data_IF_979337560574
#
_entry.id   IF_979337560574
#
_cell.length_a   1.000
_cell.length_b   1.000
_cell.length_c   1.000
_cell.angle_alpha   90.00
_cell.angle_beta   90.00
_cell.angle_gamma   90.00
#
_symmetry.space_group_name_H-M   'P 1'
#
loop_
_entity.id
_entity.type
_entity.pdbx_description
1 polymer ?
#
# COMPACT_ATOMS: atom_id res chain seq x y z
N UNK A 1 -6.35 -60.34 -20.33
CA UNK A 1 -7.10 -61.32 -19.29
C UNK A 1 -7.18 -61.00 -17.62
N UNK A 2 -7.75 -60.54 -17.12
CA UNK A 2 -10.03 -60.32 -16.96
C UNK A 2 -9.74 -58.96 -16.40
N UNK A 3 -10.28 -58.25 -17.01
CA UNK A 3 -11.79 -57.75 -16.67
C UNK A 3 -12.49 -57.41 -15.82
N UNK A 4 -12.80 -56.07 -14.61
CA UNK A 4 -14.47 -56.26 -14.34
C UNK A 4 -14.19 -56.06 -12.87
N UNK A 5 -14.98 -55.14 -12.45
CA UNK A 5 -16.38 -54.69 -12.38
C UNK A 5 -16.40 -53.65 -10.85
N UNK A 6 -16.91 -52.69 -11.27
CA UNK A 6 -18.44 -51.47 -11.34
C UNK A 6 -19.32 -51.88 -10.61
N UNK A 7 -19.75 -51.07 -9.69
CA UNK A 7 -21.44 -51.10 -8.65
C UNK A 7 -20.83 -51.40 -7.88
N UNK A 8 -22.31 -50.75 -6.62
CA UNK A 8 -23.18 -50.01 -7.43
C UNK A 8 -23.46 -48.69 -6.48
N UNK A 9 -24.20 -47.39 -7.08
CA UNK A 9 -24.79 -46.66 -6.30
C UNK A 9 -26.59 -47.50 -5.82
N UNK A 10 -27.06 -46.97 -4.64
CA UNK A 10 -28.24 -46.89 -4.47
C UNK A 10 -28.46 -47.02 -2.75
N UNK A 11 -29.08 -45.86 -2.36
CA UNK A 11 -30.33 -45.79 -1.52
C UNK A 11 -30.63 -44.47 -1.43
N UNK A 12 -31.55 -43.81 -1.64
CA UNK A 12 -32.31 -42.92 -2.00
C UNK A 12 -33.30 -43.61 -0.86
N UNK A 13 -34.31 -42.99 0.26
CA UNK A 13 -35.68 -42.79 0.62
C UNK A 13 -35.48 -42.62 2.24
N UNK A 14 -36.51 -41.02 2.80
CA UNK A 14 -36.86 -41.03 3.58
C UNK A 14 -38.07 -39.82 3.23
N UNK A 15 -38.88 -40.28 2.30
CA UNK A 15 -40.23 -38.85 2.35
C UNK A 15 -40.05 -37.54 2.49
N UNK A 16 -40.71 -36.65 1.68
CA UNK A 16 -42.01 -36.44 0.77
C UNK A 16 -43.29 -36.38 2.23
N UNK A 17 -43.85 -35.87 1.79
CA UNK A 17 -44.86 -35.01 2.24
C UNK A 17 -44.73 -34.19 3.50
N UNK A 18 -45.57 -33.08 4.00
CA UNK A 18 -46.47 -32.17 3.13
C UNK A 18 -46.50 -30.88 3.13
N UNK A 19 -47.13 -29.87 2.53
CA UNK A 19 -47.43 -29.14 2.11
C UNK A 19 -47.38 -28.15 1.85
N UNK A 20 -47.25 -27.03 0.66
CA UNK A 20 -47.69 -26.31 0.20
C UNK A 20 -48.91 -25.35 0.80
N UNK A 21 -48.75 -24.23 0.65
CA UNK A 21 -49.52 -22.69 0.54
C UNK A 21 -49.21 -21.43 0.72
N UNK A 22 -48.71 -20.71 -0.07
CA UNK A 22 -48.75 -19.36 -0.01
C UNK A 22 -49.97 -18.78 0.65
N UNK A 23 -49.11 -17.80 1.38
CA UNK A 23 -50.64 -17.23 1.97
C UNK A 23 -51.30 -16.19 1.68
N UNK A 24 -51.54 -16.55 -0.06
CA UNK A 24 -52.20 -15.56 -0.96
C UNK A 24 -53.56 -16.26 -0.83
N UNK A 25 -53.96 -17.22 -0.39
CA UNK A 25 -55.11 -17.86 -0.61
C UNK A 25 -55.79 -17.39 0.50
N UNK A 26 -55.47 -16.94 1.98
CA UNK A 26 -56.28 -16.57 2.47
C UNK A 26 -56.97 -14.79 2.57
N UNK A 27 -56.99 -14.43 1.26
CA UNK A 27 -58.08 -13.13 1.06
C UNK A 27 -59.21 -14.35 0.74
N UNK A 28 -60.12 -13.79 1.27
CA UNK A 28 -62.04 -14.52 1.23
C UNK A 28 -61.61 -15.23 2.70
N UNK A 29 -61.75 -15.11 3.75
CA UNK A 29 -63.12 -14.56 4.59
C UNK A 29 -63.31 -13.74 5.60
N UNK A 30 -64.57 -13.32 5.63
CA UNK A 30 -65.55 -12.60 6.18
C UNK A 30 -65.22 -12.07 7.99
N UNK A 31 -65.35 -10.54 7.56
CA UNK A 31 -65.87 -9.82 8.35
C UNK A 31 -65.70 -9.73 9.99
N UNK A 32 -65.51 -8.81 10.74
CA UNK A 32 -65.07 -7.79 12.22
C UNK A 32 -64.02 -6.94 11.83
N UNK A 33 -64.07 -6.08 11.54
CA UNK A 33 -64.69 -4.74 12.06
C UNK A 33 -64.14 -3.75 13.46
N UNK A 34 -62.67 -3.37 13.14
CA UNK A 34 -63.07 -1.88 13.88
C UNK A 34 -61.71 -2.09 15.35
N UNK A 35 -61.10 -1.06 15.76
CA UNK A 35 -60.51 -0.41 17.03
C UNK A 35 -59.05 -1.52 17.06
N UNK A 36 -57.83 -0.38 16.65
CA UNK A 36 -57.34 0.31 17.83
C UNK A 36 -55.88 0.80 16.89
N UNK A 37 -55.73 1.87 16.40
CA UNK A 37 -55.04 2.92 15.97
C UNK A 37 -54.07 3.50 17.00
N UNK A 38 -52.94 2.76 17.37
CA UNK A 38 -52.07 3.82 18.27
C UNK A 38 -50.53 3.79 17.54
N UNK A 39 -50.36 4.75 16.87
CA UNK A 39 -49.34 5.64 16.80
C UNK A 39 -48.35 5.59 17.78
N UNK A 40 -46.89 4.71 17.61
CA UNK A 40 -46.06 5.60 18.79
C UNK A 40 -45.18 6.14 18.33
N UNK A 41 -44.56 7.00 17.55
CA UNK A 41 -43.55 7.25 16.96
C UNK A 41 -42.34 7.30 17.45
N UNK A 42 -42.06 6.10 16.92
CA UNK A 42 -40.19 6.27 17.12
C UNK A 42 -39.31 7.71 16.58
N UNK A 43 -38.99 8.19 17.57
CA UNK A 43 -38.11 9.15 16.94
C UNK A 43 -37.00 8.84 16.56
N UNK A 44 -36.10 9.03 15.41
CA UNK A 44 -35.47 8.50 14.68
C UNK A 44 -34.13 9.33 15.48
N UNK A 45 -33.22 9.10 16.10
CA UNK A 45 -32.01 9.22 16.83
C UNK A 45 -31.09 9.26 15.53
N UNK A 46 -30.79 9.75 14.55
CA UNK A 46 -29.67 9.56 13.56
C UNK A 46 -28.78 9.72 13.99
N UNK A 47 -27.68 8.53 14.73
CA UNK A 47 -26.32 8.69 14.89
C UNK A 47 -25.70 9.59 14.09
N UNK A 48 -24.77 10.48 14.73
CA UNK A 48 -23.66 12.08 13.66
C UNK A 48 -22.95 11.02 13.76
N UNK A 49 -23.05 10.13 12.59
CA UNK A 49 -21.11 9.10 12.22
C UNK A 49 -20.33 10.12 12.07
N UNK A 50 -19.28 10.79 13.21
CA UNK A 50 -18.51 11.20 12.87
C UNK A 50 -16.87 10.13 12.02
N UNK A 51 -17.43 10.96 10.73
CA UNK A 51 -16.08 9.80 9.90
C UNK A 51 -14.51 10.21 9.96
N UNK A 52 -14.07 8.63 10.78
CA UNK A 52 -12.71 8.56 11.00
C UNK A 52 -11.97 8.80 9.61
N UNK A 53 -11.27 9.84 9.43
CA UNK A 53 -10.56 10.15 8.45
C UNK A 53 -9.27 9.08 8.62
N UNK A 54 -9.64 7.58 7.69
CA UNK A 54 -8.58 7.08 7.69
C UNK A 54 -7.37 7.43 6.74
N UNK A 55 -6.03 7.45 7.31
CA UNK A 55 -5.13 7.75 6.16
C UNK A 55 -4.79 6.95 5.60
N UNK A 56 -4.58 6.79 4.53
CA UNK A 56 -4.48 5.72 3.27
C UNK A 56 -3.07 5.18 3.83
N UNK A 57 -2.75 3.23 3.74
CA UNK A 57 -1.53 3.16 4.08
C UNK A 57 -0.53 3.54 3.17
N UNK A 58 0.46 4.34 3.80
CA UNK A 58 1.40 4.51 2.79
C UNK A 58 2.50 3.12 2.89
N UNK A 59 2.85 3.31 1.17
CA UNK A 59 3.40 2.58 0.81
C UNK A 59 5.26 2.24 0.97
N UNK A 60 5.78 0.59 0.70
CA UNK A 60 6.61 0.45 0.87
C UNK A 60 7.71 1.67 0.87
N UNK A 61 7.90 1.85 -0.22
CA UNK A 61 9.17 3.08 -0.83
C UNK A 61 8.71 4.44 -0.13
N UNK A 62 7.60 4.91 -0.04
CA UNK A 62 7.34 6.10 1.23
C UNK A 62 8.42 5.85 2.17
N UNK A 63 7.61 4.74 2.81
CA UNK A 63 7.90 4.57 4.06
C UNK A 63 9.94 4.44 4.10
N UNK A 64 10.46 3.72 3.43
CA UNK A 64 11.42 3.36 3.32
C UNK A 64 12.37 5.13 3.22
N UNK A 65 11.63 5.86 2.49
CA UNK A 65 12.12 7.18 2.08
C UNK A 65 11.56 8.15 3.34
N UNK A 66 11.22 7.79 3.84
CA UNK A 66 10.75 8.92 5.00
C UNK A 66 12.02 9.38 5.41
N UNK A 67 12.74 8.40 6.03
CA UNK A 67 14.28 8.97 6.57
C UNK A 67 15.09 10.08 5.94
N UNK A 68 14.78 10.14 4.69
CA UNK A 68 15.61 11.02 2.97
C UNK A 68 14.72 12.25 3.16
N UNK A 69 13.19 11.81 3.44
CA UNK A 69 12.76 13.29 2.86
C UNK A 69 12.95 14.72 3.85
N UNK A 70 13.38 14.25 5.04
CA UNK A 70 13.98 16.22 5.66
C UNK A 70 15.14 16.71 4.39
N UNK A 71 16.29 15.89 3.90
CA UNK A 71 17.08 16.53 3.59
C UNK A 71 17.42 16.29 2.50
N UNK A 72 16.54 15.43 1.20
CA UNK A 72 16.46 15.91 -0.28
C UNK A 72 15.11 15.57 -0.70
N UNK A 73 14.67 16.33 -1.87
CA UNK A 73 13.66 16.23 -3.01
C UNK A 73 13.66 15.40 -3.77
N UNK A 74 12.80 14.54 -4.42
CA UNK A 74 12.16 13.70 -5.62
C UNK A 74 11.25 14.25 -6.61
N UNK A 75 11.32 15.18 -6.92
CA UNK A 75 10.09 16.18 -7.46
C UNK A 75 11.13 16.96 -8.87
N UNK A 76 10.98 16.89 -9.79
CA UNK A 76 11.41 17.62 -10.90
C UNK A 76 11.40 19.18 -10.80
N UNK A 77 12.48 19.59 -10.64
CA UNK A 77 12.33 21.61 -10.44
C UNK A 77 12.44 21.25 -8.79
N UNK A 78 12.07 20.62 -7.92
CA UNK A 78 12.02 20.68 -6.63
C UNK A 78 13.55 21.39 -5.89
N UNK A 79 13.52 22.18 -5.08
CA UNK A 79 14.50 22.99 -4.34
C UNK A 79 15.82 22.05 -3.90
N UNK A 80 17.23 21.83 -4.09
CA UNK A 80 17.95 21.45 -2.87
C UNK A 80 17.29 21.98 -1.17
N UNK A 81 17.79 20.77 -0.41
CA UNK A 81 17.54 21.02 0.62
C UNK A 81 19.13 21.04 1.41
N UNK A 82 18.76 20.29 2.99
CA UNK A 82 20.28 19.95 3.16
C UNK A 82 21.26 19.31 2.12
N UNK A 83 20.36 18.07 1.60
CA UNK A 83 21.01 17.55 0.24
C UNK A 83 20.45 18.04 -1.08
N UNK A 84 21.50 17.32 -1.86
CA UNK A 84 20.54 17.97 -3.36
C UNK A 84 18.94 16.89 -3.82
N UNK A 85 19.02 17.24 -4.71
CA UNK A 85 17.36 16.99 -5.23
C UNK A 85 17.93 15.94 -6.07
N UNK A 86 17.23 14.58 -5.68
CA UNK A 86 17.51 13.43 -6.42
C UNK A 86 16.57 12.94 -7.80
N UNK A 87 15.40 13.94 -7.96
CA UNK A 87 14.62 13.23 -9.42
C UNK A 87 15.79 13.24 -10.32
N UNK A 88 15.81 11.81 -10.91
CA UNK A 88 16.31 11.19 -12.06
C UNK A 88 17.94 10.97 -11.75
N UNK A 89 18.14 11.21 -10.88
CA UNK A 89 19.31 10.34 -10.20
C UNK A 89 20.48 9.41 -10.68
N UNK A 90 19.71 8.23 -10.98
CA UNK A 90 20.05 7.49 -12.01
C UNK A 90 20.99 7.36 -13.19
N UNK A 91 21.90 6.69 -13.30
CA UNK A 91 22.66 7.11 -14.64
C UNK A 91 24.01 8.38 -14.58
N UNK A 92 23.47 9.39 -13.48
CA UNK A 92 24.01 10.23 -13.58
C UNK A 92 25.47 10.09 -12.59
N UNK A 93 26.36 11.11 -13.03
CA UNK A 93 27.65 11.00 -12.31
C UNK A 93 27.40 11.65 -11.05
N UNK A 94 27.99 11.25 -9.98
CA UNK A 94 28.12 11.72 -8.32
C UNK A 94 28.53 13.27 -8.18
N UNK A 95 28.05 14.06 -7.37
CA UNK A 95 28.61 15.40 -7.23
C UNK A 95 28.20 16.78 -8.27
N UNK A 96 27.20 16.40 -8.97
CA UNK A 96 26.96 16.97 -10.35
C UNK A 96 25.57 18.01 -10.06
N UNK A 97 24.92 17.59 -9.14
CA UNK A 97 23.36 18.60 -9.60
C UNK A 97 23.57 19.44 -9.01
N UNK A 98 23.21 21.17 -10.05
CA UNK A 98 23.38 22.24 -10.30
C UNK A 98 22.73 22.96 -9.09
N UNK A 99 23.45 24.01 -8.70
CA UNK A 99 23.48 24.67 -7.77
C UNK A 99 23.65 24.26 -6.35
N UNK A 100 24.17 22.98 -6.23
CA UNK A 100 24.57 22.07 -4.79
C UNK A 100 25.71 22.15 -4.15
N UNK A 101 26.25 22.30 -3.23
CA UNK A 101 27.52 22.77 -2.69
C UNK A 101 28.03 21.70 -1.90
N UNK A 102 28.24 20.60 -2.97
CA UNK A 102 28.97 19.14 -2.66
C UNK A 102 30.28 19.00 -2.07
N UNK A 103 30.62 18.46 -1.40
CA UNK A 103 32.28 18.53 -0.60
C UNK A 103 33.05 17.58 -1.38
N UNK A 104 34.03 18.13 -1.14
CA UNK A 104 35.70 18.14 -2.30
C UNK A 104 35.52 16.43 -2.56
N UNK A 105 35.20 15.55 -1.74
CA UNK A 105 35.56 14.19 -2.15
C UNK A 105 34.11 13.68 -2.49
N UNK A 106 32.88 14.02 -2.47
CA UNK A 106 32.23 13.45 -3.44
C UNK A 106 32.75 14.11 -4.84
N UNK A 107 32.44 15.36 -4.92
CA UNK A 107 33.14 15.98 -6.66
C UNK A 107 34.50 15.25 -6.85
N UNK A 108 35.26 14.51 -6.09
CA UNK A 108 36.46 13.95 -7.09
C UNK A 108 36.12 12.02 -6.71
N UNK A 109 34.75 11.99 -6.55
CA UNK A 109 34.21 10.33 -6.14
C UNK A 109 34.57 9.66 -7.93
N UNK A 110 34.24 9.91 -8.65
CA UNK A 110 34.40 9.37 -10.21
C UNK A 110 33.39 8.59 -10.02
N UNK A 111 31.61 8.42 -9.31
CA UNK A 111 31.01 7.59 -9.43
C UNK A 111 29.52 7.68 -9.92
N UNK A 112 29.20 6.76 -11.00
CA UNK A 112 27.74 6.79 -11.39
C UNK A 112 26.68 5.85 -10.51
N UNK A 113 25.73 6.68 -10.42
CA UNK A 113 25.24 6.01 -9.61
C UNK A 113 23.90 5.55 -10.33
N UNK A 114 23.99 3.73 -10.11
CA UNK A 114 23.29 2.87 -10.47
C UNK A 114 22.94 1.56 -8.88
N UNK A 115 22.35 0.86 -9.60
CA UNK A 115 21.46 -0.05 -8.70
C UNK A 115 22.17 -0.44 -7.40
N UNK A 116 23.64 -1.19 -8.02
CA UNK A 116 25.04 -1.63 -7.00
C UNK A 116 25.46 -0.46 -6.43
N UNK A 117 25.66 0.88 -6.53
CA UNK A 117 26.28 1.54 -6.07
C UNK A 117 25.43 2.61 -5.19
N UNK A 118 24.52 2.32 -5.34
CA UNK A 118 23.24 2.97 -4.43
C UNK A 118 23.09 1.97 -3.75
N UNK A 119 22.90 0.61 -3.23
CA UNK A 119 22.94 0.13 -2.62
C UNK A 119 24.22 -0.04 -1.51
N UNK A 120 25.65 -0.15 -1.87
CA UNK A 120 26.39 0.36 -1.62
C UNK A 120 26.86 1.18 -0.25
N UNK A 121 26.40 2.28 -1.37
CA UNK A 121 26.37 4.01 -1.27
C UNK A 121 24.92 4.21 0.76
N UNK A 122 24.36 3.51 0.42
CA UNK A 122 23.10 3.80 1.51
C UNK A 122 23.28 2.48 2.38
N UNK A 123 24.39 1.59 2.34
CA UNK A 123 24.61 0.86 3.29
C UNK A 123 25.87 1.71 4.25
N UNK A 124 26.69 1.89 3.74
CA UNK A 124 27.56 3.09 4.89
C UNK A 124 28.31 4.63 3.93
N UNK A 125 27.97 5.49 4.20
CA UNK A 125 28.17 6.43 3.16
C UNK A 125 29.48 6.89 3.10
N UNK A 126 30.06 7.11 4.40
CA UNK A 126 31.18 7.49 5.21
C UNK A 126 32.08 7.11 5.04
N UNK A 127 31.69 5.48 4.96
CA UNK A 127 33.14 4.26 4.36
C UNK A 127 33.21 4.48 2.80
N UNK A 128 32.00 4.90 1.86
CA UNK A 128 32.46 4.67 0.47
C UNK A 128 32.83 5.63 -0.14
N UNK A 129 32.62 6.95 0.50
CA UNK A 129 32.82 8.32 0.25
C UNK A 129 33.50 9.21 1.48
N UNK A 130 34.89 8.63 1.71
CA UNK A 130 35.37 9.15 3.08
C UNK A 130 35.45 11.11 2.70
N UNK A 131 34.96 11.55 3.91
CA UNK A 131 35.05 13.19 3.20
C UNK A 131 34.05 13.93 3.23
N UNK A 132 32.83 12.29 2.72
CA UNK A 132 31.24 13.20 2.80
C UNK A 132 30.61 14.03 2.99
N UNK A 133 29.84 15.03 3.11
CA UNK A 133 29.30 15.65 4.19
C UNK A 133 27.63 15.14 4.50
N UNK A 134 27.33 13.77 3.79
CA UNK A 134 26.22 13.32 3.91
C UNK A 134 25.83 12.62 5.77
N UNK A 135 25.40 13.29 6.85
CA UNK A 135 25.21 12.73 7.80
C UNK A 135 24.19 11.73 7.70
N UNK A 136 24.38 10.65 7.77
CA UNK A 136 23.30 9.08 7.59
C UNK A 136 24.35 8.13 7.73
N UNK A 137 23.79 7.16 8.71
CA UNK A 137 24.61 6.05 9.34
C UNK A 137 24.38 4.85 8.75
N UNK A 138 23.42 5.08 7.27
CA UNK A 138 23.10 3.62 6.43
C UNK A 138 22.58 2.82 7.03
N UNK A 139 21.74 2.28 6.28
CA UNK A 139 20.62 0.98 6.02
C UNK A 139 21.15 0.01 6.17
N UNK A 140 21.15 -1.42 7.43
CA UNK A 140 21.87 -2.55 7.24
C UNK A 140 21.14 -3.44 6.26
N UNK A 141 19.48 -3.74 6.46
CA UNK A 141 18.61 -4.16 5.97
C UNK A 141 18.60 -3.94 4.32
N UNK A 142 19.01 -4.83 3.76
CA UNK A 142 19.49 -4.77 2.14
C UNK A 142 17.78 -5.08 1.51
N UNK A 143 16.75 -5.42 2.36
CA UNK A 143 15.81 -5.24 1.31
C UNK A 143 15.05 -4.29 1.48
N UNK A 144 15.45 -3.17 2.36
CA UNK A 144 14.62 -2.10 2.94
C UNK A 144 15.68 -0.84 2.01
N UNK A 145 16.63 -1.33 1.83
CA UNK A 145 17.45 -0.76 0.46
C UNK A 145 16.86 -0.41 -0.36
N UNK A 146 16.64 -2.25 -1.15
CA UNK A 146 16.40 -2.50 -2.36
C UNK A 146 15.25 -1.78 -2.46
N UNK A 147 14.28 -1.20 -1.84
CA UNK A 147 12.85 -0.64 -1.88
C UNK A 147 13.15 0.66 -1.66
N UNK A 148 13.87 1.14 -1.17
CA UNK A 148 14.07 3.15 -1.11
C UNK A 148 15.00 3.11 -2.79
N UNK A 149 15.93 2.57 -3.27
CA UNK A 149 16.41 2.02 -4.42
C UNK A 149 15.76 2.39 -5.67
N UNK A 150 14.62 1.20 -5.29
CA UNK A 150 13.24 1.09 -6.66
C UNK A 150 12.77 2.72 -6.00
N UNK A 151 11.99 2.80 -5.14
CA UNK A 151 11.69 4.65 -4.80
C UNK A 151 12.13 5.18 -5.40
N UNK A 152 13.67 5.40 -5.59
CA UNK A 152 14.29 6.71 -5.40
C UNK A 152 14.11 6.66 -7.07
N UNK A 153 14.32 5.14 -8.06
CA UNK A 153 14.41 4.97 -9.71
C UNK A 153 13.13 5.49 -9.87
N UNK A 154 12.30 5.08 -9.76
CA UNK A 154 11.16 5.51 -9.95
C UNK A 154 10.83 7.20 -9.80
N UNK A 155 11.86 7.92 -9.39
CA UNK A 155 11.45 9.58 -9.12
C UNK A 155 11.75 9.94 -10.54
N UNK A 156 12.83 9.71 -11.83
CA UNK A 156 12.56 10.50 -12.51
C UNK A 156 12.27 10.29 -14.31
N UNK A 157 11.40 9.01 -13.78
CA UNK A 157 10.85 8.30 -14.80
C UNK A 157 9.31 9.35 -15.05
#
# INVERSE_FOLDING_TARGET
>A
MKSGERTPFARLDRTRSEKTRTMKDRCLNRVDALLCTMAISISALLPLQAGHAQTPPRSAGTIAWAQCSACHALKAGAPNKVGPNLFGIFGKPAGKVINYNYSPAMKAANIVWNDKMLDLWLTRPSAVIKGNKMAFSGISDAKRRKVLIEYIKHSGK
#
